data_IF_756159264803
#
_entry.id   IF_756159264803
#
_cell.length_a   1.000
_cell.length_b   1.000
_cell.length_c   1.000
_cell.angle_alpha   90.00
_cell.angle_beta   90.00
_cell.angle_gamma   90.00
#
_symmetry.space_group_name_H-M   'P 1'
#
loop_
_entity.id
_entity.type
_entity.pdbx_description
1 polymer ?
#
# COMPACT_ATOMS: atom_id res chain seq x y z
N UNK A 1 -7.53 -21.57 0.68
CA UNK A 1 -7.92 -20.27 2.31
C UNK A 1 -6.67 -20.02 2.97
N UNK A 2 -7.10 -18.92 3.62
CA UNK A 2 -6.44 -18.11 4.40
C UNK A 2 -6.49 -17.24 5.68
N UNK A 3 -5.95 -18.20 6.70
CA UNK A 3 -6.87 -17.73 8.04
C UNK A 3 -7.63 -18.45 9.13
N UNK A 4 -8.86 -17.94 9.76
CA UNK A 4 -8.60 -18.97 11.12
C UNK A 4 -9.46 -19.93 10.33
N UNK A 5 -9.49 -20.99 11.02
CA UNK A 5 -9.91 -22.33 10.91
C UNK A 5 -11.73 -22.18 10.91
N UNK A 6 -11.82 -21.48 11.98
CA UNK A 6 -13.11 -21.38 12.43
C UNK A 6 -14.15 -20.11 12.30
N UNK A 7 -13.04 -19.17 10.94
CA UNK A 7 -13.68 -17.65 10.62
C UNK A 7 -15.31 -17.71 10.51
N UNK A 8 -15.92 -16.74 11.05
CA UNK A 8 -16.85 -16.59 10.81
C UNK A 8 -17.66 -15.05 9.32
N UNK A 9 -15.86 -14.49 9.50
CA UNK A 9 -16.38 -13.56 8.11
C UNK A 9 -15.30 -13.94 7.54
N UNK A 10 -15.34 -14.08 5.83
CA UNK A 10 -14.52 -14.37 4.78
C UNK A 10 -14.36 -13.27 3.76
N UNK A 11 -13.50 -12.81 3.41
CA UNK A 11 -13.59 -12.06 2.12
C UNK A 11 -13.32 -13.20 0.87
N UNK A 12 -13.76 -12.71 -0.37
CA UNK A 12 -13.48 -13.50 -1.27
C UNK A 12 -12.90 -12.54 -2.56
N UNK A 13 -11.74 -12.78 -3.10
CA UNK A 13 -10.91 -12.23 -3.83
C UNK A 13 -9.71 -12.80 -5.15
N UNK A 14 -9.33 -12.22 -6.06
CA UNK A 14 -8.32 -13.01 -6.81
C UNK A 14 -7.29 -11.70 -7.51
N UNK A 15 -6.33 -12.46 -7.81
CA UNK A 15 -5.43 -11.66 -7.82
C UNK A 15 -4.47 -10.50 -6.53
N UNK A 16 -3.38 -9.78 -7.01
CA UNK A 16 -2.63 -9.24 -6.06
C UNK A 16 -3.41 -9.06 -4.85
N UNK A 17 -4.56 -8.21 -4.86
CA UNK A 17 -5.30 -8.08 -3.51
C UNK A 17 -5.31 -8.63 -2.31
N UNK A 18 -5.08 -10.07 -2.91
CA UNK A 18 -5.20 -11.52 -1.71
C UNK A 18 -3.95 -10.84 -1.10
N UNK A 19 -2.96 -10.38 -1.10
CA UNK A 19 -1.24 -10.57 -0.46
C UNK A 19 -1.89 -9.29 0.42
N UNK A 20 -2.30 -8.17 0.03
CA UNK A 20 -2.86 -7.10 1.02
C UNK A 20 -3.64 -7.54 2.00
N UNK A 21 -4.97 -8.19 1.76
CA UNK A 21 -5.76 -8.88 2.76
C UNK A 21 -5.02 -10.08 3.90
N UNK A 22 -3.82 -10.64 3.34
CA UNK A 22 -3.32 -11.64 4.34
C UNK A 22 -2.88 -11.18 5.47
N UNK A 23 -2.18 -9.75 5.36
CA UNK A 23 -1.65 -9.06 5.93
C UNK A 23 -2.78 -8.35 7.50
N UNK A 24 -3.89 -7.98 6.20
CA UNK A 24 -4.97 -7.74 7.34
C UNK A 24 -5.21 -8.27 8.24
N UNK A 25 -5.64 -9.83 7.55
CA UNK A 25 -5.87 -10.76 8.35
C UNK A 25 -4.96 -11.48 9.65
N UNK A 26 -3.52 -11.39 9.22
CA UNK A 26 -2.72 -11.48 10.19
C UNK A 26 -2.80 -10.94 11.54
N UNK A 27 -3.05 -8.78 11.06
CA UNK A 27 -3.28 -8.49 12.20
C UNK A 27 -4.49 -8.36 12.95
N UNK A 28 -5.92 -8.73 12.23
CA UNK A 28 -6.84 -9.50 12.77
C UNK A 28 -6.82 -10.58 13.93
N UNK A 29 -6.36 -11.61 13.24
CA UNK A 29 -6.17 -12.91 14.05
C UNK A 29 -5.06 -12.61 15.30
N UNK A 30 -4.05 -11.80 15.14
CA UNK A 30 -3.41 -11.27 16.19
C UNK A 30 -4.20 -11.04 17.51
N UNK A 31 -5.00 -9.91 17.31
CA UNK A 31 -6.06 -9.44 18.33
C UNK A 31 -7.48 -10.70 18.23
N UNK A 32 -7.27 -11.54 18.19
CA UNK A 32 -8.14 -12.77 18.34
C UNK A 32 -9.54 -12.83 17.64
N UNK A 33 -9.49 -11.87 16.38
CA UNK A 33 -10.96 -11.91 15.29
C UNK A 33 -10.29 -13.41 14.69
N UNK A 34 -12.31 -13.83 14.11
CA UNK A 34 -11.70 -15.00 13.19
C UNK A 34 -12.63 -14.46 11.91
N UNK A 35 -11.36 -14.28 11.58
CA UNK A 35 -11.53 -14.19 9.75
C UNK A 35 -10.85 -14.75 9.00
N UNK A 36 -10.99 -14.53 7.68
CA UNK A 36 -10.18 -15.66 6.44
C UNK A 36 -10.64 -14.90 5.02
N UNK A 37 -10.09 -15.71 4.38
CA UNK A 37 -9.64 -14.98 3.22
C UNK A 37 -9.77 -16.63 2.00
N UNK A 38 -10.70 -16.63 1.21
CA UNK A 38 -10.70 -17.57 -0.11
C UNK A 38 -9.57 -16.57 -1.37
N UNK A 39 -8.50 -17.18 -1.77
CA UNK A 39 -8.15 -16.43 -3.20
C UNK A 39 -8.13 -17.18 -4.37
N UNK A 40 -9.23 -16.79 -5.19
CA UNK A 40 -9.58 -17.53 -6.74
C UNK A 40 -8.22 -17.25 -7.07
N UNK A 41 -7.95 -18.06 -7.76
CA UNK A 41 -6.71 -18.42 -8.64
C UNK A 41 -7.23 -18.93 -10.02
N UNK A 42 -8.50 -19.89 -10.28
CA UNK A 42 -8.41 -20.44 -11.54
C UNK A 42 -9.99 -19.87 -11.11
N UNK A 43 -10.43 -18.62 -12.09
CA UNK A 43 -11.39 -18.26 -11.59
C UNK A 43 -12.87 -19.00 -13.06
N UNK A 44 -12.28 -19.24 -14.15
CA UNK A 44 -12.71 -19.79 -15.25
C UNK A 44 -12.23 -21.37 -15.54
N UNK A 45 -13.13 -22.41 -15.90
CA UNK A 45 -14.87 -22.52 -15.22
C UNK A 45 -14.92 -22.36 -13.81
N UNK A 46 -15.21 -21.46 -12.82
CA UNK A 46 -16.05 -21.42 -11.73
C UNK A 46 -16.12 -22.47 -11.31
N UNK A 47 -15.90 -23.33 -10.57
CA UNK A 47 -15.91 -24.58 -9.65
C UNK A 47 -16.71 -24.09 -8.34
N UNK A 48 -18.02 -24.87 -8.06
CA UNK A 48 -18.99 -24.50 -6.81
C UNK A 48 -18.21 -25.50 -5.89
N UNK A 49 -17.89 -26.71 -6.33
CA UNK A 49 -17.54 -27.70 -5.46
C UNK A 49 -16.17 -27.40 -4.56
N UNK A 50 -15.10 -26.50 -5.33
CA UNK A 50 -13.97 -26.22 -5.13
C UNK A 50 -14.12 -25.35 -3.87
N UNK A 51 -15.06 -24.26 -4.45
CA UNK A 51 -14.99 -23.58 -3.85
C UNK A 51 -15.72 -23.64 -2.61
N UNK A 52 -17.05 -24.05 -2.32
CA UNK A 52 -16.94 -24.15 -1.32
C UNK A 52 -16.51 -25.38 -0.15
N UNK A 53 -15.70 -26.40 -0.57
CA UNK A 53 -14.81 -27.02 0.05
C UNK A 53 -13.82 -26.35 0.24
N UNK A 54 -13.29 -24.92 0.00
CA UNK A 54 -12.49 -23.92 0.64
C UNK A 54 -12.96 -22.95 2.04
N UNK A 55 -14.14 -23.12 2.19
CA UNK A 55 -15.11 -22.19 2.61
C UNK A 55 -15.21 -22.77 4.39
N UNK A 56 -14.51 -22.52 5.55
CA UNK A 56 -14.90 -22.86 7.25
C UNK A 56 -16.54 -23.06 6.94
N UNK A 57 -16.88 -24.40 7.83
CA UNK A 57 -18.25 -24.36 7.79
C UNK A 57 -18.90 -23.18 8.50
N UNK A 58 -18.00 -22.52 9.39
CA UNK A 58 -18.40 -21.83 10.46
C UNK A 58 -18.41 -20.18 10.01
N UNK A 59 -18.67 -20.23 8.51
CA UNK A 59 -18.87 -18.97 7.66
C UNK A 59 -20.24 -18.15 8.05
N UNK A 60 -20.52 -16.74 8.03
CA UNK A 60 -21.55 -16.71 8.24
C UNK A 60 -21.98 -15.13 7.26
N UNK A 61 -20.85 -14.87 7.17
CA UNK A 61 -21.04 -13.68 6.61
C UNK A 61 -19.44 -13.31 5.25
N UNK A 62 -19.87 -13.09 4.05
CA UNK A 62 -18.62 -13.27 3.13
C UNK A 62 -18.75 -11.71 2.38
N UNK A 63 -17.78 -11.03 1.78
CA UNK A 63 -17.59 -10.11 1.17
C UNK A 63 -16.47 -10.57 0.27
N UNK A 64 -17.36 -10.10 -1.04
CA UNK A 64 -16.81 -10.47 -2.57
C UNK A 64 -16.36 -9.08 -2.91
N UNK A 65 -14.61 -9.32 -3.45
CA UNK A 65 -14.08 -8.23 -3.70
C UNK A 65 -13.97 -8.11 -5.24
N UNK A 66 -14.32 -7.37 -6.17
CA UNK A 66 -13.87 -7.11 -7.90
C UNK A 66 -12.91 -5.56 -7.77
N UNK A 67 -12.43 -6.10 -8.38
CA UNK A 67 -11.50 -5.00 -9.31
C UNK A 67 -11.88 -3.91 -10.69
N UNK A 68 -13.18 -4.16 -10.28
CA UNK A 68 -14.38 -3.63 -11.83
C UNK A 68 -15.76 -3.11 -11.17
N UNK A 69 -16.18 -1.91 -12.16
CA UNK A 69 -17.58 -1.62 -11.80
C UNK A 69 -17.97 -1.92 -12.80
N UNK A 70 -19.32 -2.80 -12.42
CA UNK A 70 -20.05 -3.43 -14.15
C UNK A 70 -21.40 -2.54 -13.59
N UNK A 71 -21.34 -0.94 -14.93
CA UNK A 71 -22.59 -0.36 -14.90
C UNK A 71 -23.97 -0.64 -15.65
N UNK A 72 -24.99 -1.07 -14.82
CA UNK A 72 -26.22 -1.74 -15.15
C UNK A 72 -26.27 -2.65 -14.90
N UNK A 73 -25.37 -3.36 -14.56
CA UNK A 73 -25.35 -5.24 -13.79
C UNK A 73 -26.15 -5.22 -12.45
N UNK A 74 -26.42 -6.17 -11.77
CA UNK A 74 -27.11 -6.70 -10.38
C UNK A 74 -25.80 -6.66 -9.48
N UNK A 75 -24.39 -6.55 -9.89
CA UNK A 75 -23.24 -6.81 -9.16
C UNK A 75 -22.07 -7.25 -10.39
N UNK A 76 -21.34 -7.14 -9.49
CA UNK A 76 -19.43 -7.17 -10.48
C UNK A 76 -19.65 -9.05 -10.48
N UNK A 77 -18.78 -9.26 -11.43
CA UNK A 77 -18.85 -10.58 -11.98
C UNK A 77 -18.36 -11.76 -10.91
N UNK A 78 -17.22 -11.22 -9.78
CA UNK A 78 -17.11 -12.28 -9.17
C UNK A 78 -18.31 -12.73 -7.76
N UNK A 79 -18.86 -11.69 -7.33
CA UNK A 79 -19.92 -11.98 -6.71
C UNK A 79 -21.41 -12.16 -6.77
N UNK A 80 -21.58 -12.13 -7.85
CA UNK A 80 -22.68 -12.37 -9.18
C UNK A 80 -22.41 -14.30 -8.86
N UNK A 81 -21.23 -14.89 -9.41
CA UNK A 81 -20.95 -16.34 -9.29
C UNK A 81 -20.72 -17.28 -7.69
N UNK A 82 -20.17 -15.76 -7.17
CA UNK A 82 -20.40 -16.36 -5.50
C UNK A 82 -21.79 -16.33 -5.18
N UNK A 83 -22.30 -15.56 -5.33
CA UNK A 83 -24.35 -15.73 -5.15
C UNK A 83 -25.03 -17.10 -5.81
N UNK A 84 -24.62 -17.19 -7.01
CA UNK A 84 -25.19 -18.12 -7.97
C UNK A 84 -25.00 -19.68 -6.95
N UNK A 85 -23.73 -19.69 -6.81
CA UNK A 85 -23.20 -21.46 -6.12
C UNK A 85 -24.17 -21.19 -4.66
N UNK A 86 -24.64 -19.83 -4.06
CA UNK A 86 -25.24 -20.50 -2.57
C UNK A 86 -26.99 -19.70 -2.91
N UNK A 87 -27.26 -19.95 -4.25
CA UNK A 87 -28.50 -19.74 -4.33
C UNK A 87 -29.54 -21.14 -4.23
N UNK A 88 -30.30 -20.78 -3.35
CA UNK A 88 -31.63 -21.69 -3.21
C UNK A 88 -31.15 -22.45 -1.76
N UNK A 89 -29.64 -22.37 -1.12
CA UNK A 89 -29.33 -22.90 -0.01
C UNK A 89 -29.60 -22.24 1.56
N UNK A 90 -30.27 -23.09 2.29
CA UNK A 90 -30.79 -23.12 3.45
C UNK A 90 -29.55 -21.88 4.48
N UNK A 91 -28.59 -22.65 4.80
CA UNK A 91 -27.40 -22.21 5.36
C UNK A 91 -26.69 -20.98 4.69
N UNK A 92 -26.90 -20.29 3.29
CA UNK A 92 -26.18 -19.59 2.94
C UNK A 92 -25.57 -18.26 3.36
N UNK A 93 -24.59 -17.71 3.76
CA UNK A 93 -24.20 -16.82 4.62
C UNK A 93 -24.72 -15.52 3.92
N UNK A 94 -24.89 -14.51 4.41
CA UNK A 94 -24.71 -13.19 4.31
C UNK A 94 -23.92 -12.72 3.15
N UNK A 95 -24.38 -12.25 1.99
CA UNK A 95 -22.99 -11.80 1.27
C UNK A 95 -23.69 -10.71 0.37
N UNK A 96 -22.24 -9.36 0.60
CA UNK A 96 -22.33 -9.00 -0.37
C UNK A 96 -20.96 -8.49 -0.91
N UNK A 97 -20.96 -7.86 -1.82
CA UNK A 97 -20.52 -6.69 -2.92
C UNK A 97 -19.70 -5.71 -2.96
N UNK A 98 -18.14 -5.56 -3.09
CA UNK A 98 -17.27 -4.62 -2.81
C UNK A 98 -16.49 -4.57 -3.74
N UNK A 99 -16.02 -3.39 -4.33
CA UNK A 99 -15.03 -2.97 -5.18
C UNK A 99 -13.85 -2.37 -4.96
N UNK A 100 -12.65 -2.15 -5.24
CA UNK A 100 -11.37 -2.33 -5.39
C UNK A 100 -10.33 -1.50 -6.65
N UNK A 101 -9.49 -0.86 -6.22
CA UNK A 101 -8.77 -0.55 -6.90
C UNK A 101 -9.12 0.31 -8.77
N UNK A 102 -9.95 0.59 -8.05
CA UNK A 102 -10.88 1.56 -9.00
C UNK A 102 -9.96 2.90 -9.21
N UNK A 103 -9.94 3.29 -10.80
CA UNK A 103 -9.18 4.69 -10.89
C UNK A 103 -7.62 4.38 -10.98
N UNK A 104 -7.00 3.10 -10.82
CA UNK A 104 -5.54 2.32 -10.32
C UNK A 104 -5.13 3.04 -9.10
N UNK A 105 -6.12 3.01 -8.16
CA UNK A 105 -6.00 3.27 -7.45
C UNK A 105 -5.25 2.09 -6.27
N UNK A 106 -4.14 2.19 -5.11
CA UNK A 106 -3.64 1.08 -4.41
C UNK A 106 -4.63 0.48 -3.11
N UNK A 107 -4.11 -0.87 -3.06
CA UNK A 107 -5.47 -1.28 -2.17
C UNK A 107 -4.47 -1.51 -0.94
N UNK A 108 -4.89 -1.34 0.15
CA UNK A 108 -3.71 -1.32 1.31
C UNK A 108 -4.60 -2.05 2.23
N UNK A 109 -3.43 -2.68 3.11
CA UNK A 109 -4.14 -3.84 4.21
C UNK A 109 -5.25 -2.86 4.99
N UNK A 110 -4.90 -1.54 5.63
CA UNK A 110 -6.05 -0.91 6.19
C UNK A 110 -7.64 -0.69 5.53
N UNK A 111 -7.26 -0.68 4.24
CA UNK A 111 -8.50 -0.59 3.71
C UNK A 111 -9.28 -1.96 3.81
N UNK A 112 -8.88 -2.96 3.17
CA UNK A 112 -9.07 -4.34 3.95
C UNK A 112 -10.08 -4.64 5.38
N UNK A 113 -8.66 -3.92 6.45
CA UNK A 113 -9.79 -3.99 7.94
C UNK A 113 -11.06 -3.40 7.73
N UNK A 114 -11.28 -2.21 7.27
CA UNK A 114 -12.58 -1.78 6.82
C UNK A 114 -13.80 -2.57 6.09
N UNK A 115 -13.13 -3.68 5.26
CA UNK A 115 -14.18 -4.43 4.57
C UNK A 115 -14.32 -5.33 6.30
N UNK A 116 -13.72 -5.84 6.90
CA UNK A 116 -13.68 -6.56 7.88
C UNK A 116 -14.77 -5.82 9.07
N UNK A 117 -14.82 -4.75 9.16
CA UNK A 117 -15.42 -3.55 9.85
C UNK A 117 -16.73 -4.32 9.17
N UNK A 118 -16.56 -3.38 8.53
CA UNK A 118 -18.19 -3.48 7.50
C UNK A 118 -18.83 -4.91 7.39
N UNK A 119 -18.59 -6.15 7.89
CA UNK A 119 -18.97 -7.30 7.82
C UNK A 119 -19.26 -7.55 9.39
N UNK A 120 -18.66 -6.88 10.00
CA UNK A 120 -19.41 -6.62 11.30
C UNK A 120 -20.33 -6.23 11.65
N UNK A 121 -20.93 -4.78 10.93
CA UNK A 121 -21.95 -4.38 10.98
C UNK A 121 -23.58 -5.17 11.13
N UNK A 122 -24.36 -5.23 11.93
CA UNK A 122 -25.67 -5.51 12.15
C UNK A 122 -26.15 -5.69 10.41
N UNK A 123 -26.08 -4.85 9.96
CA UNK A 123 -26.52 -4.40 8.51
C UNK A 123 -25.02 -3.92 7.19
N UNK A 124 -24.58 -4.83 7.70
CA UNK A 124 -23.34 -4.67 6.15
C UNK A 124 -23.60 -3.78 4.72
N UNK A 125 -23.11 -2.61 4.87
CA UNK A 125 -23.27 -2.36 3.35
C UNK A 125 -22.68 -2.84 2.55
N UNK A 126 -23.84 -3.21 0.92
CA UNK A 126 -23.69 -3.95 -0.05
C UNK A 126 -23.20 -2.90 -1.44
N UNK A 127 -22.72 -3.51 -2.28
CA UNK A 127 -21.84 -2.87 -3.31
C UNK A 127 -21.44 -1.10 -2.65
N UNK A 128 -20.18 -1.86 -2.11
CA UNK A 128 -19.29 -0.84 -1.48
C UNK A 128 -18.25 -0.73 -2.02
N UNK A 129 -17.42 0.39 -1.95
CA UNK A 129 -16.05 0.92 -2.41
C UNK A 129 -15.19 1.19 -1.10
N UNK A 130 -14.07 0.74 -2.09
CA UNK A 130 -12.33 1.23 -0.77
C UNK A 130 -11.68 1.80 -1.66
N UNK A 131 -10.63 2.79 -1.38
CA UNK A 131 -9.51 3.32 -2.11
C UNK A 131 -10.06 4.14 -2.90
N UNK A 132 -11.12 4.90 -2.69
CA UNK A 132 -11.47 5.88 -3.74
C UNK A 132 -12.77 6.23 -2.62
N UNK A 133 -13.32 7.87 -2.83
CA UNK A 133 -14.60 8.49 -2.23
C UNK A 133 -15.78 8.49 -3.22
N UNK A 134 -16.94 8.25 -3.04
CA UNK A 134 -17.91 7.95 -4.31
C UNK A 134 -18.63 9.35 -3.26
N UNK A 135 -18.56 10.42 -4.09
CA UNK A 135 -19.67 11.73 -3.81
C UNK A 135 -20.90 11.56 -4.12
N UNK A 136 -20.99 10.41 -5.59
CA UNK A 136 -22.32 10.51 -5.94
C UNK A 136 -23.30 9.91 -5.40
N UNK A 137 -23.07 8.45 -5.16
CA UNK A 137 -23.70 7.25 -4.54
C UNK A 137 -24.05 7.06 -3.32
N UNK A 138 -22.24 7.58 -2.65
CA UNK A 138 -22.26 7.26 -1.39
C UNK A 138 -21.90 5.89 -0.69
N UNK A 139 -21.41 5.04 -1.94
CA UNK A 139 -21.26 3.52 -1.48
C UNK A 139 -19.50 3.37 -0.53
N UNK A 140 -18.70 4.26 -0.92
CA UNK A 140 -17.14 4.26 -0.09
C UNK A 140 -17.60 3.88 1.09
N UNK A 141 -16.70 2.87 1.93
CA UNK A 141 -16.41 2.40 3.39
C UNK A 141 -15.54 3.73 3.67
N UNK A 142 -15.59 4.79 4.80
CA UNK A 142 -15.16 5.41 5.47
C UNK A 142 -13.66 5.09 5.51
N UNK A 143 -13.00 6.25 5.36
CA UNK A 143 -11.16 6.48 4.60
C UNK A 143 -10.31 6.28 6.41
N UNK A 144 -9.86 5.25 6.46
CA UNK A 144 -8.94 5.15 7.43
C UNK A 144 -7.77 6.05 7.48
N UNK A 145 -6.45 6.20 8.40
CA UNK A 145 -5.19 6.73 8.48
C UNK A 145 -4.36 5.07 8.52
N UNK A 146 -3.53 5.03 7.52
CA UNK A 146 -3.11 4.09 7.57
C UNK A 146 -2.13 3.28 8.02
N UNK A 147 -2.03 1.83 8.32
CA UNK A 147 -1.28 1.73 9.47
C UNK A 147 -0.05 1.04 9.04
N UNK A 148 1.10 0.47 9.61
CA UNK A 148 2.23 -0.32 9.10
C UNK A 148 2.12 -1.91 9.79
N UNK A 149 1.19 -2.53 8.50
CA UNK A 149 0.87 -3.47 8.43
C UNK A 149 1.69 -5.09 7.61
N UNK A 150 2.89 -4.03 6.96
CA UNK A 150 3.58 -4.69 6.10
C UNK A 150 4.85 -6.27 6.92
N UNK A 151 4.22 -6.23 8.31
CA UNK A 151 5.19 -7.56 9.10
C UNK A 151 5.79 -6.50 9.81
N UNK A 152 6.46 -7.36 10.64
CA UNK A 152 7.47 -7.36 11.50
C UNK A 152 8.81 -7.07 11.06
N UNK A 153 9.91 -6.18 11.00
CA UNK A 153 10.90 -6.72 10.91
C UNK A 153 11.21 -5.91 9.67
N UNK A 154 10.27 -5.61 8.49
CA UNK A 154 10.25 -5.04 7.72
C UNK A 154 11.14 -3.33 7.31
N UNK A 155 11.99 -2.98 7.22
CA UNK A 155 11.99 -1.60 6.86
C UNK A 155 11.78 -0.78 5.34
N UNK A 156 10.62 -0.32 5.81
CA UNK A 156 10.12 0.80 4.29
C UNK A 156 10.85 1.68 4.21
N UNK A 157 11.53 2.41 3.31
CA UNK A 157 11.88 3.89 3.04
C UNK A 157 11.03 4.11 1.43
N UNK A 158 11.49 5.72 1.45
CA UNK A 158 10.71 6.60 -0.16
C UNK A 158 11.86 7.33 -0.27
N UNK A 159 11.66 7.46 -1.69
CA UNK A 159 12.76 8.75 -2.00
C UNK A 159 12.32 9.48 -3.41
N UNK A 160 12.58 11.11 -2.86
CA UNK A 160 11.51 11.82 -3.88
C UNK A 160 13.18 12.28 -4.67
N UNK A 161 12.90 12.36 -5.85
CA UNK A 161 13.67 12.51 -6.94
C UNK A 161 12.87 13.33 -8.41
N UNK A 162 14.25 13.61 -9.27
CA UNK A 162 13.39 14.68 -10.17
C UNK A 162 14.15 13.15 -11.38
N UNK A 163 12.96 13.28 -12.44
CA UNK A 163 13.74 12.42 -13.57
C UNK A 163 14.51 12.62 -14.09
N UNK A 164 15.79 11.81 -14.30
CA UNK A 164 17.35 12.00 -14.72
C UNK A 164 17.87 12.87 -13.86
N UNK A 165 17.36 12.67 -12.76
CA UNK A 165 18.53 13.13 -11.74
C UNK A 165 19.83 11.94 -11.21
N UNK A 166 19.26 10.45 -11.30
CA UNK A 166 19.87 9.37 -11.30
C UNK A 166 19.25 8.84 -9.77
N UNK A 167 18.28 9.66 -8.93
CA UNK A 167 17.34 8.30 -7.82
C UNK A 167 17.25 7.19 -7.90
N UNK A 168 16.59 7.19 -9.03
CA UNK A 168 15.99 5.42 -9.06
C UNK A 168 17.10 4.79 -10.10
N UNK A 169 18.10 4.89 -10.44
CA UNK A 169 19.56 4.38 -10.61
C UNK A 169 19.89 3.78 -9.47
N UNK A 170 19.94 4.93 -8.60
CA UNK A 170 20.67 4.62 -7.02
C UNK A 170 19.74 3.32 -6.50
N UNK A 171 18.75 3.71 -6.42
CA UNK A 171 17.62 2.95 -5.47
C UNK A 171 17.61 1.37 -6.31
N UNK A 172 17.63 1.56 -7.63
CA UNK A 172 17.67 0.06 -8.27
C UNK A 172 19.22 -0.90 -7.79
N UNK A 173 20.29 -0.29 -7.93
CA UNK A 173 21.55 -0.13 -7.39
C UNK A 173 21.29 -0.84 -6.04
N UNK A 174 20.57 0.11 -4.84
CA UNK A 174 20.89 -0.50 -3.67
C UNK A 174 20.03 -1.43 -3.21
N UNK A 175 18.89 -1.84 -4.19
CA UNK A 175 17.96 -2.98 -3.77
C UNK A 175 18.99 -3.98 -4.59
N UNK A 176 19.61 -4.18 -5.53
CA UNK A 176 20.22 -4.89 -6.15
C UNK A 176 21.34 -5.69 -4.79
N UNK A 177 22.46 -4.68 -3.99
CA UNK A 177 23.28 -4.69 -3.09
C UNK A 177 23.08 -5.85 -1.90
N UNK A 178 21.60 -5.04 -1.65
CA UNK A 178 20.71 -5.82 -0.53
C UNK A 178 20.80 -7.10 -0.98
N UNK A 179 19.80 -7.49 -2.42
CA UNK A 179 19.38 -8.62 -2.34
C UNK A 179 20.64 -9.87 -2.50
N UNK A 180 22.03 -9.27 -3.36
CA UNK A 180 23.06 -10.00 -3.46
C UNK A 180 23.81 -10.34 -2.33
N UNK A 181 23.81 -9.18 -1.62
CA UNK A 181 24.98 -9.26 -0.51
C UNK A 181 24.16 -9.84 1.03
N UNK A 182 23.07 -9.84 1.06
CA UNK A 182 22.34 -9.92 2.28
C UNK A 182 20.98 -11.49 2.00
N UNK A 183 20.73 -12.21 3.01
CA UNK A 183 19.63 -12.90 3.48
C UNK A 183 17.77 -12.23 2.89
N UNK A 184 18.12 -10.94 3.28
CA UNK A 184 16.98 -10.02 3.45
C UNK A 184 16.00 -10.27 1.95
N UNK A 185 14.39 -10.62 2.56
CA UNK A 185 13.72 -10.39 1.29
C UNK A 185 13.90 -8.61 0.75
N UNK A 186 13.64 -8.33 -0.31
CA UNK A 186 13.96 -6.85 -0.77
C UNK A 186 12.71 -6.92 -2.19
N UNK A 187 12.11 -5.70 -2.25
CA UNK A 187 11.19 -5.08 -2.88
C UNK A 187 11.08 -3.52 -3.51
N UNK A 188 11.27 -3.31 -4.70
CA UNK A 188 11.10 -2.16 -5.02
C UNK A 188 10.07 -1.31 -5.97
N UNK A 189 9.70 -0.75 -5.81
CA UNK A 189 8.61 0.24 -6.98
C UNK A 189 9.06 1.56 -7.12
N UNK A 190 8.48 2.05 -8.50
CA UNK A 190 9.48 3.12 -8.69
C UNK A 190 7.71 3.76 -9.48
N UNK A 191 7.90 5.40 -9.15
CA UNK A 191 6.63 5.69 -9.70
C UNK A 191 7.03 6.75 -10.26
N UNK A 192 6.70 7.07 -11.66
CA UNK A 192 7.24 8.40 -12.19
C UNK A 192 5.71 9.27 -12.71
N UNK A 193 5.83 10.19 -12.74
CA UNK A 193 5.53 11.67 -13.61
C UNK A 193 5.16 11.12 -15.15
N UNK A 194 4.25 11.35 -15.82
CA UNK A 194 4.54 11.15 -17.06
C UNK A 194 5.15 11.72 -18.15
N UNK A 195 5.95 13.25 -17.19
CA UNK A 195 7.13 13.53 -18.46
C UNK A 195 8.07 12.64 -18.17
N UNK A 196 9.08 13.09 -19.40
CA UNK A 196 9.97 11.91 -19.94
C UNK A 196 11.13 12.37 -18.81
N UNK A 197 11.71 13.94 -18.83
CA UNK A 197 12.52 14.71 -17.90
C UNK A 197 12.28 15.64 -17.20
N UNK A 198 12.88 16.28 -16.06
CA UNK A 198 12.05 16.84 -14.78
C UNK A 198 10.70 16.60 -14.29
N UNK A 199 10.42 15.32 -14.59
CA UNK A 199 9.22 15.06 -14.06
C UNK A 199 9.25 14.40 -12.56
N UNK A 200 8.18 14.18 -11.48
CA UNK A 200 8.54 13.96 -10.19
C UNK A 200 8.80 12.04 -10.50
N UNK A 201 9.74 11.80 -9.02
CA UNK A 201 9.83 10.29 -9.44
C UNK A 201 9.80 9.94 -7.82
N UNK A 202 8.82 8.94 -7.52
CA UNK A 202 9.29 8.19 -6.09
C UNK A 202 9.71 6.96 -6.08
N UNK A 203 10.95 6.43 -5.20
CA UNK A 203 11.01 5.19 -5.48
C UNK A 203 10.41 4.75 -4.10
N UNK A 204 9.58 3.29 -4.07
CA UNK A 204 9.61 2.97 -2.65
C UNK A 204 10.17 1.46 -2.64
N UNK A 205 11.02 1.42 -1.52
CA UNK A 205 11.88 0.06 -1.33
C UNK A 205 11.62 -0.35 0.43
N UNK A 206 11.10 -1.95 -0.08
CA UNK A 206 11.10 -2.76 1.44
C UNK A 206 12.62 -4.03 1.49
N UNK A 207 12.86 -3.63 2.62
CA UNK A 207 13.58 -5.05 2.81
C UNK A 207 13.55 -5.56 4.27
N UNK A 208 13.72 -7.07 4.58
CA UNK A 208 13.39 -7.24 6.25
C UNK A 208 14.21 -9.12 6.04
N UNK A 209 13.73 -9.34 7.32
CA UNK A 209 14.16 -10.58 7.35
C UNK A 209 12.65 -11.60 7.40
N UNK A 210 11.88 -11.01 6.38
CA UNK A 210 10.43 -12.23 6.58
C UNK A 210 10.48 -11.81 4.74
N UNK A 211 9.11 -12.74 4.43
CA UNK A 211 8.90 -12.43 2.46
C UNK A 211 7.91 -11.08 2.74
N UNK A 212 8.13 -10.37 1.52
CA UNK A 212 7.51 -8.64 1.71
C UNK A 212 6.18 -9.28 0.78
N UNK A 213 4.79 -9.04 1.41
CA UNK A 213 3.91 -10.02 0.91
C UNK A 213 2.77 -8.43 0.24
N UNK A 214 3.43 -7.10 0.60
CA UNK A 214 2.65 -5.59 0.39
C UNK A 214 2.70 -5.30 -1.23
N UNK A 215 1.46 -5.94 -1.85
CA UNK A 215 1.53 -5.11 -3.33
C UNK A 215 1.03 -3.86 -3.25
N UNK A 216 1.47 -3.01 -2.50
CA UNK A 216 0.87 -1.66 -2.51
C UNK A 216 2.16 -0.25 -2.54
N UNK A 217 2.09 0.38 -2.74
CA UNK A 217 3.26 1.73 -2.23
C UNK A 217 3.42 1.65 -1.02
N UNK A 218 4.53 1.54 -0.45
CA UNK A 218 4.92 2.38 0.97
C UNK A 218 4.59 3.28 1.50
N UNK A 219 3.51 3.54 2.62
CA UNK A 219 2.03 3.93 2.82
C UNK A 219 3.19 4.64 4.37
N UNK A 220 4.04 4.19 5.09
CA UNK A 220 4.54 4.53 6.23
C UNK A 220 5.99 4.15 6.71
N UNK A 221 6.70 4.96 5.92
CA UNK A 221 8.10 4.77 5.95
C UNK A 221 8.84 4.87 7.14
N UNK A 222 9.87 3.65 7.03
CA UNK A 222 10.74 3.92 8.15
C UNK A 222 11.70 5.20 7.84
N UNK A 223 11.76 5.44 6.87
CA UNK A 223 13.12 6.34 6.14
C UNK A 223 12.71 7.17 4.84
N UNK A 224 12.14 8.75 4.85
CA UNK A 224 12.39 9.31 3.76
C UNK A 224 13.64 10.23 3.31
N UNK A 225 13.69 9.88 2.00
CA UNK A 225 14.99 11.03 1.30
C UNK A 225 14.08 11.58 0.52
N UNK A 226 14.43 13.14 -0.11
CA UNK A 226 14.19 14.43 -0.46
C UNK A 226 15.17 14.82 -1.19
N UNK A 227 15.40 14.16 -2.39
CA UNK A 227 16.35 15.11 -3.25
C UNK A 227 16.55 16.35 -3.94
N UNK A 228 15.16 16.77 -3.62
CA UNK A 228 14.66 17.76 -4.49
C UNK A 228 14.41 18.95 -3.63
N UNK A 229 14.82 19.81 -2.65
CA UNK A 229 14.72 21.08 -2.23
C UNK A 229 12.57 21.47 -2.17
N UNK A 230 12.72 21.77 -3.63
CA UNK A 230 11.71 22.60 -3.58
C UNK A 230 10.37 21.34 -3.66
N UNK A 231 10.28 20.48 -3.64
CA UNK A 231 9.11 19.31 -3.23
C UNK A 231 8.76 19.41 -1.79
N UNK A 232 9.65 20.32 -0.91
CA UNK A 232 8.85 20.54 0.29
C UNK A 232 7.77 21.64 0.78
N UNK A 233 7.54 22.06 -0.64
CA UNK A 233 6.41 23.08 -0.83
C UNK A 233 5.48 22.96 -1.99
N UNK A 234 5.79 21.78 -2.23
CA UNK A 234 5.17 21.31 -3.87
C UNK A 234 4.08 20.05 -3.00
N UNK A 235 4.80 18.96 -2.15
CA UNK A 235 4.36 17.86 -1.96
C UNK A 235 4.31 17.59 -0.47
N UNK A 236 3.52 16.79 0.33
CA UNK A 236 3.57 16.20 1.80
C UNK A 236 4.77 15.32 1.71
N UNK A 237 5.65 15.67 1.39
CA UNK A 237 6.95 14.07 1.69
C UNK A 237 7.12 13.63 2.74
N UNK A 238 6.52 13.96 3.76
CA UNK A 238 6.59 12.96 5.06
C UNK A 238 5.33 12.96 5.35
N UNK A 239 4.33 12.70 4.65
CA UNK A 239 3.15 11.65 4.48
C UNK A 239 3.14 10.34 4.92
N UNK A 240 2.62 9.80 6.44
CA UNK A 240 2.65 8.66 6.59
C UNK A 240 4.11 8.24 7.49
N UNK A 241 5.29 8.96 7.26
CA UNK A 241 5.94 8.91 8.14
C UNK A 241 6.08 8.35 9.64
N UNK A 242 6.64 7.29 10.15
CA UNK A 242 6.44 6.53 11.53
C UNK A 242 7.19 7.46 12.18
N UNK A 243 6.47 6.81 13.56
CA UNK A 243 6.97 7.68 14.69
C UNK A 243 8.70 7.41 14.94
N UNK A 244 9.79 8.16 15.20
CA UNK A 244 10.98 7.92 15.45
C UNK A 244 11.87 7.34 13.83
N UNK A 245 10.90 7.57 13.05
CA UNK A 245 11.80 7.80 11.94
C UNK A 245 13.10 8.69 11.33
N UNK A 246 13.24 8.85 10.29
CA UNK A 246 14.30 9.45 9.80
C UNK A 246 14.19 10.00 8.27
N UNK A 247 14.35 11.21 8.48
CA UNK A 247 14.05 12.43 7.31
C UNK A 247 15.53 12.61 6.96
N UNK A 248 15.61 12.50 5.06
CA UNK A 248 17.13 13.24 4.71
C UNK A 248 16.88 13.88 3.52
N UNK A 249 17.62 15.09 3.71
CA UNK A 249 17.22 16.03 2.82
C UNK A 249 18.17 16.67 2.01
N UNK A 250 18.33 16.66 0.82
CA UNK A 250 19.05 17.36 0.34
C UNK A 250 19.14 18.81 0.06
N UNK A 251 20.13 19.63 0.75
CA UNK A 251 19.73 21.00 0.23
C UNK A 251 20.73 21.79 0.53
N UNK A 252 21.05 23.08 0.39
CA UNK A 252 21.85 24.15 0.33
C UNK A 252 21.89 25.05 1.18
N UNK A 253 20.90 24.93 2.43
CA UNK A 253 20.45 25.46 3.27
C UNK A 253 21.26 24.73 4.59
N UNK A 254 22.10 26.03 4.97
CA UNK A 254 22.38 25.61 6.22
C UNK A 254 21.58 25.74 7.38
N UNK A 255 21.72 25.61 9.04
CA UNK A 255 20.90 24.71 9.94
C UNK A 255 20.05 26.47 10.48
N UNK A 256 20.72 27.54 10.07
CA UNK A 256 19.91 28.65 10.18
C UNK A 256 18.93 29.20 8.98
N UNK A 257 19.11 28.84 8.03
CA UNK A 257 18.24 28.58 7.07
C UNK A 257 17.08 27.83 6.78
N UNK A 258 17.25 26.67 7.37
CA UNK A 258 16.46 25.36 7.79
C UNK A 258 15.50 25.85 8.51
N UNK A 259 15.78 26.97 9.66
CA UNK A 259 14.86 27.07 10.61
C UNK A 259 13.56 28.02 9.80
N UNK A 260 14.52 29.58 8.58
CA UNK A 260 13.54 30.30 8.06
C UNK A 260 12.53 29.37 7.06
N UNK A 261 13.18 28.08 6.23
CA UNK A 261 12.86 28.07 5.19
C UNK A 261 11.94 26.78 5.29
N UNK A 262 11.78 26.00 5.87
CA UNK A 262 11.74 24.65 6.29
C UNK A 262 9.46 24.92 5.78
N UNK A 263 8.84 24.43 5.50
CA UNK A 263 7.31 24.37 5.68
C UNK A 263 7.01 24.01 7.10
N UNK A 264 5.68 24.84 7.39
CA UNK A 264 5.72 24.58 8.79
C UNK A 264 4.61 23.38 9.45
N UNK A 265 4.17 22.76 8.66
CA UNK A 265 3.78 21.17 8.57
C UNK A 265 4.85 20.45 8.58
N UNK A 266 6.15 20.90 7.79
CA UNK A 266 7.36 19.77 8.02
C UNK A 266 8.01 19.55 9.23
N UNK A 267 8.14 21.23 9.64
CA UNK A 267 8.81 21.66 10.95
C UNK A 267 7.72 20.60 12.24
N UNK A 268 6.56 20.54 12.06
CA UNK A 268 5.54 20.12 12.85
C UNK A 268 5.55 18.74 13.00
N UNK A 269 5.72 17.91 11.76
CA UNK A 269 5.85 16.51 11.87
C UNK A 269 6.99 15.87 12.23
N UNK A 270 8.39 16.82 12.13
CA UNK A 270 9.92 16.19 12.21
C UNK A 270 9.29 16.18 14.10
N UNK A 271 9.33 17.26 14.47
CA UNK A 271 8.77 17.69 16.08
C UNK A 271 7.42 15.91 16.78
N UNK A 272 6.29 16.61 16.39
CA UNK A 272 5.62 15.74 16.71
C UNK A 272 5.82 13.86 16.51
N UNK A 273 6.50 13.76 15.36
CA UNK A 273 6.59 12.60 15.12
C UNK A 273 8.00 12.19 15.37
N UNK A 274 9.05 12.96 16.59
CA UNK A 274 10.45 12.96 16.88
C UNK A 274 11.49 11.74 15.73
N UNK A 275 11.42 12.80 14.75
CA UNK A 275 12.14 11.95 13.30
C UNK A 275 13.66 12.67 13.35
N UNK A 276 14.13 11.88 13.24
CA UNK A 276 15.64 12.22 12.99
C UNK A 276 15.70 13.09 11.13
N UNK A 277 15.83 14.52 11.89
CA UNK A 277 16.34 14.67 10.39
C UNK A 277 18.11 15.34 9.97
N UNK A 278 17.99 14.70 9.10
CA UNK A 278 19.70 14.99 8.37
C UNK A 278 19.77 16.01 6.96
N UNK A 279 20.52 16.22 7.04
CA UNK A 279 20.86 17.26 5.83
C UNK A 279 22.18 16.84 4.77
N UNK A 280 22.25 16.98 3.68
CA UNK A 280 23.25 16.82 2.66
C UNK A 280 23.05 17.73 1.87
N UNK A 281 24.42 18.38 1.37
CA UNK A 281 24.51 18.85 -0.21
C UNK A 281 25.46 18.46 -0.88
N UNK A 282 24.72 17.21 -1.82
CA UNK A 282 25.03 16.22 -1.91
C UNK A 282 25.85 16.66 -3.73
N UNK A 283 24.69 18.33 -4.38
CA UNK A 283 25.57 18.95 -5.12
C UNK A 283 26.60 19.65 -4.67
N UNK A 284 27.29 19.82 -4.01
CA UNK A 284 28.39 20.64 -3.57
C UNK A 284 29.76 19.54 -3.69
N UNK A 285 29.28 18.22 -2.76
CA UNK A 285 30.06 17.01 -2.81
C UNK A 285 30.69 16.72 -4.16
N UNK A 286 29.66 16.56 -5.34
CA UNK A 286 29.71 16.16 -6.33
C UNK A 286 30.68 16.97 -7.38
N UNK A 287 30.56 18.37 -7.32
CA UNK A 287 31.16 19.36 -7.69
C UNK A 287 32.85 19.45 -7.42
N UNK A 288 32.79 19.38 -5.72
CA UNK A 288 34.28 18.94 -5.32
C UNK A 288 34.95 18.03 -5.52
N UNK A 289 34.35 16.89 -5.79
CA UNK A 289 35.42 15.18 -6.37
C UNK A 289 34.94 15.06 -8.29
N UNK A 290 34.29 16.50 -8.65
CA UNK A 290 34.81 16.99 -10.49
C UNK A 290 33.48 16.33 -11.17
N UNK A 291 32.71 15.79 -10.09
CA UNK A 291 31.71 15.42 -11.06
C UNK A 291 30.80 16.54 -11.08
N UNK A 292 30.81 17.15 -12.49
CA UNK A 292 29.56 18.03 -12.98
C UNK A 292 27.81 17.54 -13.00
N UNK A 293 27.29 18.27 -12.55
CA UNK A 293 25.74 18.16 -12.60
C UNK A 293 25.39 16.88 -13.74
N UNK A 294 25.68 16.95 -14.99
CA UNK A 294 25.33 16.38 -16.26
C UNK A 294 26.06 14.78 -15.94
N UNK A 295 26.99 14.70 -14.95
CA UNK A 295 28.10 13.28 -14.38
C UNK A 295 26.75 12.55 -13.93
N UNK A 296 26.01 13.22 -12.94
CA UNK A 296 25.18 12.72 -11.77
C UNK A 296 23.58 11.60 -12.37
N UNK A 297 23.81 12.06 -14.16
CA UNK A 297 23.02 11.23 -14.88
C UNK A 297 23.55 10.32 -16.06
N UNK A 298 24.98 9.99 -15.49
CA UNK A 298 25.64 9.01 -16.08
C UNK A 298 25.24 7.95 -16.03
N UNK A 299 24.76 7.39 -14.54
CA UNK A 299 24.84 5.89 -13.81
C UNK A 299 23.12 5.10 -14.66
N UNK A 300 23.56 5.68 -15.99
CA UNK A 300 22.26 4.65 -16.69
C UNK A 300 22.88 3.50 -17.43
#
# INVERSE_FOLDING_TARGET
YYGAEDADRVIIAMGSVTEAAREAIDYLMAKGEKVGLVAVHLYRPFSAEHFLSALPKTVKRVAVLDRTKEPGANGEPLYLDVKDVFYGKADAPLIVGGRYGLASKDTTPTQILSVYENLSLPEPKNHFTIGIVDDVTFTSLPPKEELALGGEGIFEAKFYGLGADGTVGANKNSVKIIGDNTDKYCQAYFSYDSKKSGGFTCSHLRFGDTPIRSTYLVNTPNFVACHVQAYLHMYDVLRGIRQNGTFLLNTIWTAEELVKHLPNNVKRTLAQKNISFYTINATKIAQEIGLGLSLIHISE
#
